data_IF_283321728933
#
_entry.id   IF_283321728933
#
_cell.length_a   1.000
_cell.length_b   1.000
_cell.length_c   1.000
_cell.angle_alpha   90.00
_cell.angle_beta   90.00
_cell.angle_gamma   90.00
#
_symmetry.space_group_name_H-M   'P 1'
#
loop_
_entity.id
_entity.type
_entity.pdbx_description
1 polymer ?
#
# COMPACT_ATOMS: atom_id res chain seq x y z
N UNK A 1 8.69 1.67 -13.06
CA UNK A 1 9.78 1.37 -12.44
C UNK A 1 9.64 0.53 -11.16
N UNK A 2 9.50 -1.51 -10.96
CA UNK A 2 9.35 -1.84 -9.73
C UNK A 2 10.13 -1.78 -9.02
N UNK A 3 10.19 -1.29 -8.15
CA UNK A 3 11.21 -1.53 -6.95
C UNK A 3 10.92 -2.98 -6.11
N UNK A 4 12.00 -3.50 -6.02
CA UNK A 4 11.56 -4.90 -5.81
C UNK A 4 11.34 -5.40 -4.35
N UNK A 5 10.35 -4.43 -3.80
CA UNK A 5 10.07 -4.87 -2.35
C UNK A 5 8.45 -5.15 -2.16
N UNK A 6 7.77 -4.33 -2.68
CA UNK A 6 6.54 -3.56 -2.63
C UNK A 6 5.80 -3.10 -3.94
N UNK A 7 5.39 -4.58 -5.07
CA UNK A 7 4.54 -3.45 -6.25
C UNK A 7 3.65 -3.20 -5.86
N UNK A 8 3.40 -1.80 -5.86
CA UNK A 8 2.29 -1.01 -5.58
C UNK A 8 1.78 -0.55 -6.93
N UNK A 9 0.42 -1.02 -7.44
CA UNK A 9 -0.12 -0.36 -8.80
C UNK A 9 -1.10 0.69 -7.93
N UNK A 10 -0.25 1.89 -8.95
CA UNK A 10 -1.36 3.41 -9.06
C UNK A 10 -1.44 3.51 -10.10
N UNK A 11 -2.57 3.91 -10.82
CA UNK A 11 -2.88 4.27 -12.06
C UNK A 11 -2.63 5.55 -12.47
N UNK A 12 -1.53 6.51 -11.53
CA UNK A 12 -1.23 7.61 -12.03
C UNK A 12 0.37 7.38 -12.37
N UNK A 13 1.21 6.16 -12.58
CA UNK A 13 2.11 5.88 -12.79
C UNK A 13 2.03 4.85 -13.56
N UNK A 14 0.67 4.43 -13.65
CA UNK A 14 0.78 3.33 -14.86
C UNK A 14 1.70 3.90 -16.24
N UNK A 15 2.36 3.56 -17.34
CA UNK A 15 2.39 4.01 -18.39
C UNK A 15 1.68 3.99 -19.60
N UNK A 16 0.26 3.85 -19.41
CA UNK A 16 -0.92 4.52 -20.66
C UNK A 16 -0.86 5.49 -20.04
N UNK A 17 -1.12 6.09 -18.83
CA UNK A 17 -1.55 6.80 -18.07
C UNK A 17 -1.10 7.76 -17.51
N UNK A 18 0.45 8.21 -17.54
CA UNK A 18 1.26 9.14 -17.16
C UNK A 18 1.29 10.05 -17.94
N UNK A 19 1.58 11.01 -17.44
CA UNK A 19 1.12 12.39 -18.14
C UNK A 19 2.60 13.35 -17.43
N UNK A 20 3.24 14.40 -18.29
CA UNK A 20 4.69 14.31 -18.41
C UNK A 20 4.43 16.39 -16.85
N UNK A 21 2.91 16.37 -16.95
CA UNK A 21 2.93 17.10 -16.29
C UNK A 21 2.26 16.37 -14.61
N UNK A 22 2.58 15.26 -14.42
CA UNK A 22 2.27 14.65 -13.41
C UNK A 22 3.52 15.26 -12.36
N UNK A 23 3.14 15.69 -11.10
CA UNK A 23 4.44 15.85 -10.00
C UNK A 23 4.22 14.60 -8.94
N UNK A 24 5.56 14.87 -8.50
CA UNK A 24 5.91 13.89 -7.41
C UNK A 24 4.67 13.72 -6.49
N UNK A 25 4.52 15.20 -5.99
CA UNK A 25 3.20 15.18 -4.82
C UNK A 25 2.37 14.90 -5.28
N UNK A 26 1.54 14.51 -6.41
CA UNK A 26 0.41 14.22 -6.63
C UNK A 26 0.83 12.27 -6.43
N UNK A 27 1.44 11.76 -6.58
CA UNK A 27 2.19 10.39 -6.60
C UNK A 27 1.89 9.83 -5.36
N UNK A 28 2.50 11.26 -4.10
CA UNK A 28 2.53 10.78 -2.96
C UNK A 28 1.04 11.06 -1.70
N UNK A 29 0.22 12.13 -2.78
CA UNK A 29 -1.05 12.27 -2.30
C UNK A 29 -2.07 10.79 -2.76
N UNK A 30 -1.40 10.58 -3.61
CA UNK A 30 -2.50 9.35 -4.35
C UNK A 30 -1.88 7.84 -3.34
N UNK A 31 -0.60 7.98 -3.70
CA UNK A 31 -0.04 6.59 -2.25
C UNK A 31 -0.92 6.76 -0.85
N UNK A 32 -0.91 7.92 -0.31
CA UNK A 32 -1.76 8.41 1.33
C UNK A 32 -3.42 7.82 0.76
N UNK A 33 -3.99 8.60 -0.09
CA UNK A 33 -5.41 8.53 0.01
C UNK A 33 -5.15 6.56 -0.13
N UNK A 34 -4.74 6.07 -1.17
CA UNK A 34 -4.38 4.70 -1.17
C UNK A 34 -5.18 3.80 0.34
N UNK A 35 -3.19 4.36 0.83
CA UNK A 35 -3.16 3.82 2.81
C UNK A 35 -4.52 4.07 3.03
N UNK A 36 -5.26 5.13 3.28
CA UNK A 36 -6.23 5.36 3.86
C UNK A 36 -7.33 5.11 3.95
N UNK A 37 -7.43 4.34 2.60
CA UNK A 37 -8.90 4.10 1.78
C UNK A 37 -8.16 2.38 1.40
N UNK A 38 -7.74 1.89 1.77
CA UNK A 38 -7.49 0.66 0.86
C UNK A 38 -9.46 -0.09 0.06
N UNK A 39 -8.36 -0.16 -1.35
CA UNK A 39 -9.32 -0.85 -2.29
C UNK A 39 -9.34 -2.70 -2.02
N UNK A 40 -10.23 -3.01 -1.49
CA UNK A 40 -10.23 -4.47 -1.71
C UNK A 40 -10.57 -5.54 -2.81
N UNK A 41 -11.08 -4.88 -3.92
CA UNK A 41 -11.32 -5.01 -5.41
C UNK A 41 -9.93 -5.42 -6.01
N UNK A 42 -9.27 -4.04 -5.78
CA UNK A 42 -7.96 -4.69 -6.49
C UNK A 42 -6.58 -5.12 -5.62
N UNK A 43 -7.10 -5.59 -4.28
CA UNK A 43 -5.82 -5.70 -3.71
C UNK A 43 -5.27 -7.01 -4.13
N UNK A 44 -3.54 -6.84 -4.21
CA UNK A 44 -2.32 -7.85 -4.50
C UNK A 44 -2.56 -8.78 -3.63
N UNK A 45 -2.80 -8.39 -2.68
CA UNK A 45 -3.46 -10.17 -1.71
C UNK A 45 -4.84 -10.20 -1.35
N UNK A 46 -5.31 -11.60 -2.29
CA UNK A 46 -7.13 -11.51 -1.99
C UNK A 46 -6.82 -12.20 -0.72
N UNK A 47 -6.32 -13.23 -0.57
CA UNK A 47 -6.48 -13.48 1.24
C UNK A 47 -6.36 -12.12 2.02
N UNK A 48 -5.74 -11.28 2.03
CA UNK A 48 -5.69 -10.36 3.27
C UNK A 48 -7.29 -9.44 2.63
N UNK A 49 -7.64 -8.70 1.45
CA UNK A 49 -8.73 -8.47 1.25
C UNK A 49 -9.93 -9.07 1.60
N UNK A 50 -9.90 -10.37 1.55
CA UNK A 50 -11.32 -11.44 1.83
C UNK A 50 -11.48 -10.83 3.51
N UNK A 51 -10.47 -11.08 4.03
CA UNK A 51 -9.78 -10.44 5.84
C UNK A 51 -10.61 -9.31 5.78
N UNK A 52 -9.99 -8.65 5.09
CA UNK A 52 -10.23 -6.85 5.02
C UNK A 52 -12.00 -6.92 5.27
N UNK A 53 -12.33 -7.07 4.06
CA UNK A 53 -14.13 -7.25 3.91
C UNK A 53 -14.96 -8.19 4.65
N UNK A 54 -14.67 -9.08 5.66
CA UNK A 54 -14.83 -10.18 6.31
C UNK A 54 -15.09 -9.89 8.05
N UNK A 55 -13.69 -8.98 8.18
CA UNK A 55 -13.52 -9.08 9.61
C UNK A 55 -12.33 -7.77 9.50
N UNK A 56 -12.90 -6.41 9.38
CA UNK A 56 -12.13 -5.31 9.73
C UNK A 56 -11.49 -5.47 11.23
N UNK A 57 -11.80 -5.54 11.94
CA UNK A 57 -11.17 -5.79 13.14
C UNK A 57 -10.35 -6.44 13.39
N UNK A 58 -10.27 -8.18 12.97
CA UNK A 58 -9.27 -8.70 12.77
C UNK A 58 -7.99 -8.34 12.15
N UNK A 59 -8.50 -7.71 10.62
CA UNK A 59 -7.32 -7.38 10.29
C UNK A 59 -6.74 -6.35 10.40
N UNK A 60 -7.46 -5.35 11.45
CA UNK A 60 -6.61 -3.94 12.02
C UNK A 60 -5.73 -4.71 13.00
N UNK A 61 -5.99 -5.24 13.79
CA UNK A 61 -5.26 -6.32 14.79
C UNK A 61 -3.78 -6.65 14.16
N UNK A 62 -4.14 -7.56 13.04
CA UNK A 62 -2.78 -8.08 12.69
C UNK A 62 -2.07 -7.12 11.52
N UNK A 63 -2.36 -5.81 11.15
CA UNK A 63 -1.53 -5.33 10.48
C UNK A 63 -0.80 -4.45 11.78
N UNK A 64 -1.72 -3.94 12.96
CA UNK A 64 -1.05 -3.53 13.95
C UNK A 64 0.24 -4.22 14.53
N UNK A 65 0.44 -5.56 14.54
CA UNK A 65 1.24 -6.27 14.85
C UNK A 65 2.29 -6.54 14.33
N UNK A 66 2.03 -6.51 12.49
CA UNK A 66 2.71 -6.51 11.26
C UNK A 66 3.90 -5.47 11.27
N UNK A 67 2.76 -4.01 11.67
CA UNK A 67 3.59 -2.96 11.74
C UNK A 67 4.38 -2.77 13.00
N UNK A 68 4.27 -3.56 13.89
CA UNK A 68 5.57 -3.29 14.78
C UNK A 68 6.17 -4.15 15.39
N UNK A 69 5.66 -5.52 13.98
CA UNK A 69 7.26 -6.45 13.58
C UNK A 69 8.10 -6.22 13.03
N UNK A 70 7.94 -5.48 11.68
CA UNK A 70 8.22 -4.96 10.59
C UNK A 70 9.19 -3.74 10.98
N UNK A 71 8.72 -2.49 11.71
CA UNK A 71 9.47 -2.05 12.72
C UNK A 71 11.24 -2.07 13.11
N UNK A 72 10.76 -3.39 13.56
CA UNK A 72 11.79 -4.23 14.94
C UNK A 72 13.22 -4.42 13.53
N UNK A 73 12.84 -4.77 11.96
CA UNK A 73 13.67 -5.01 11.24
C UNK A 73 14.38 -4.15 10.10
N UNK A 74 14.33 -2.73 11.26
CA UNK A 74 15.32 -1.53 10.14
C UNK A 74 16.97 -1.90 10.38
N UNK A 75 17.76 -2.23 9.45
CA UNK A 75 19.01 -2.25 10.00
C UNK A 75 19.36 -1.06 10.12
N UNK A 76 19.81 -0.89 11.57
CA UNK A 76 20.74 0.59 12.65
C UNK A 76 19.66 1.70 12.19
N UNK A 77 19.08 1.94 13.50
CA UNK A 77 19.22 3.48 14.25
C UNK A 77 19.81 3.25 15.66
N UNK A 78 20.02 4.13 15.96
CA UNK A 78 20.60 4.27 17.64
C UNK A 78 19.24 5.00 17.79
#
# INVERSE_FOLDING_TARGET
MCLATIPICLPIVDPNNWKPATRTEQVMMALLALIQEPEPDHALRADLAEEFNKDRKKFNKTAEEFTKNTRRSGPNRP
#
